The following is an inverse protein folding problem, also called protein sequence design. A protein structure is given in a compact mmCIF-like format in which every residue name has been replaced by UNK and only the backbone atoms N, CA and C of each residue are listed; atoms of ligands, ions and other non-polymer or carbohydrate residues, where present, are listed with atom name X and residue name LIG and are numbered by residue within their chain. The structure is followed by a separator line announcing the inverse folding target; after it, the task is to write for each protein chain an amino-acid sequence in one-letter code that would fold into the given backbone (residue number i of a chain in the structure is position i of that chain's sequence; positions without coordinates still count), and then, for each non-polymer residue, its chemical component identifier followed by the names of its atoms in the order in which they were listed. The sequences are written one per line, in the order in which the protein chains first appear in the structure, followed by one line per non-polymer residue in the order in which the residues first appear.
data_IF_176048169809
#
_entry.id   IF_176048169809
#
_cell.length_a   1.000
_cell.length_b   1.000
_cell.length_c   1.000
_cell.angle_alpha   90.00
_cell.angle_beta   90.00
_cell.angle_gamma   90.00
#
_symmetry.space_group_name_H-M   'P 1'
#
loop_
_entity.id
_entity.type
_entity.pdbx_description
1 polymer ?
#
# COMPACT_ATOMS: atom_id res chain seq x y z
N UNK A 1 0.03 -6.29 16.15
CA UNK A 1 1.21 -5.34 15.48
C UNK A 1 0.16 -4.03 15.51
N UNK A 2 0.23 -2.95 16.24
CA UNK A 2 -0.12 -2.31 16.90
C UNK A 2 -1.33 -1.76 15.23
N UNK A 3 -2.64 -0.87 15.60
CA UNK A 3 -3.20 -1.01 13.92
C UNK A 3 -2.99 0.20 13.33
N UNK A 4 -2.48 1.19 13.87
CA UNK A 4 -1.80 2.46 13.67
C UNK A 4 -0.28 2.15 12.84
N UNK A 5 0.43 1.83 13.24
CA UNK A 5 1.68 1.23 12.98
C UNK A 5 1.31 -0.03 11.34
N UNK A 6 0.49 -0.58 11.69
CA UNK A 6 0.24 -1.17 9.98
C UNK A 6 -0.66 0.13 8.87
N UNK A 7 -1.22 0.60 9.57
CA UNK A 7 -1.88 1.73 8.94
C UNK A 7 -0.63 3.00 8.21
N UNK A 8 0.07 3.01 8.70
CA UNK A 8 1.40 4.07 8.66
C UNK A 8 2.15 3.42 7.28
N UNK A 9 2.52 1.65 7.92
CA UNK A 9 3.17 0.89 6.53
C UNK A 9 2.04 0.85 5.42
N UNK A 10 0.84 0.63 5.08
CA UNK A 10 -0.07 0.41 4.18
C UNK A 10 0.17 1.95 3.35
N UNK A 11 0.05 3.34 4.35
CA UNK A 11 -0.02 4.57 3.78
C UNK A 11 1.65 4.66 3.12
N UNK A 12 2.74 4.79 3.69
CA UNK A 12 3.70 4.54 2.84
C UNK A 12 3.79 3.61 1.60
N UNK A 13 3.81 2.09 1.65
CA UNK A 13 3.60 1.61 0.42
C UNK A 13 2.60 2.06 -0.84
N UNK A 14 2.55 3.43 -0.57
CA UNK A 14 1.36 3.89 -1.73
C UNK A 14 2.49 5.24 -2.22
N UNK A 15 3.28 5.77 -1.52
CA UNK A 15 4.34 6.79 -1.94
C UNK A 15 5.59 6.24 -2.88
N UNK A 16 5.27 5.36 -3.14
CA UNK A 16 6.49 4.75 -4.06
C UNK A 16 8.10 5.21 -3.86
N UNK A 17 8.45 5.19 -2.20
CA UNK A 17 9.51 5.54 -1.85
C UNK A 17 10.36 3.99 -1.76
N UNK A 18 11.98 4.38 -1.91
CA UNK A 18 12.98 3.41 -1.67
C UNK A 18 12.64 2.77 -0.80
N UNK A 19 12.76 1.54 -0.23
CA UNK A 19 12.26 0.83 1.25
C UNK A 19 13.18 0.67 2.30
N UNK A 20 14.91 1.77 1.85
CA UNK A 20 15.06 2.04 3.14
C UNK A 20 14.65 3.54 3.65
N UNK A 21 14.32 4.25 2.67
CA UNK A 21 13.44 5.65 3.20
C UNK A 21 12.02 5.24 4.27
N UNK A 22 11.26 4.77 3.73
CA UNK A 22 9.96 4.17 4.17
C UNK A 22 10.38 3.25 5.41
N UNK A 23 11.37 2.45 5.66
CA UNK A 23 11.89 2.12 6.54
C UNK A 23 12.15 3.27 7.88
N UNK A 24 12.73 4.16 7.47
CA UNK A 24 13.41 5.25 8.18
C UNK A 24 12.11 6.26 8.80
N UNK A 25 11.06 6.40 7.97
CA UNK A 25 10.67 7.13 8.48
C UNK A 25 9.12 6.20 9.28
N UNK A 26 9.24 5.09 9.59
CA UNK A 26 8.48 4.11 10.67
C UNK A 26 9.07 4.27 11.78
N UNK A 27 10.61 4.83 11.54
CA UNK A 27 11.55 4.83 13.15
C UNK A 27 10.21 5.90 14.31
N UNK A 28 10.48 6.79 13.85
CA UNK A 28 9.09 7.82 14.63
C UNK A 28 7.97 7.13 14.54
N UNK A 29 7.35 6.26 13.97
CA UNK A 29 6.50 5.61 14.47
C UNK A 29 6.34 4.64 15.27
N UNK A 30 7.00 4.08 15.44
CA UNK A 30 7.57 2.73 16.36
C UNK A 30 7.38 3.66 17.57
N UNK A 31 8.26 4.85 17.96
CA UNK A 31 8.89 5.10 18.98
C UNK A 31 7.14 5.59 19.75
N UNK A 32 6.57 6.23 18.56
CA UNK A 32 5.53 7.46 19.32
C UNK A 32 4.53 6.28 19.86
N UNK A 33 4.39 4.85 19.58
CA UNK A 33 3.29 4.02 19.39
C UNK A 33 3.93 2.76 20.63
N UNK A 34 5.34 2.96 21.08
CA UNK A 34 5.76 2.00 21.86
C UNK A 34 5.93 0.86 21.37
N UNK A 35 6.23 0.57 19.92
CA UNK A 35 6.51 -0.98 19.80
C UNK A 35 7.87 -0.92 19.21
N UNK A 36 8.10 -2.01 19.02
CA UNK A 36 9.44 -2.50 18.60
C UNK A 36 9.70 -2.03 17.37
N UNK A 37 10.78 -1.49 17.21
CA UNK A 37 11.42 -0.85 16.21
C UNK A 37 11.06 -2.07 14.91
N UNK A 38 11.08 -1.94 13.26
CA UNK A 38 10.67 -2.98 12.72
C UNK A 38 11.64 -3.14 12.00
N UNK A 39 12.25 -4.09 11.64
CA UNK A 39 13.78 -4.87 11.37
C UNK A 39 13.52 -3.82 9.37
N UNK A 40 14.61 -3.63 9.00
CA UNK A 40 14.21 -3.18 7.58
C UNK A 40 13.79 -4.51 6.66
N UNK A 41 14.39 -5.21 6.58
CA UNK A 41 13.90 -6.58 6.13
C UNK A 41 12.07 -7.22 6.36
N UNK A 42 12.00 -6.96 7.30
CA UNK A 42 10.31 -6.64 7.99
C UNK A 42 9.50 -5.88 7.00
N UNK A 43 10.24 -4.37 6.95
CA UNK A 43 9.28 -3.38 6.34
C UNK A 43 9.40 -3.56 4.59
N UNK A 44 10.50 -3.73 4.36
CA UNK A 44 10.50 -4.32 2.72
C UNK A 44 9.72 -5.62 2.03
N UNK A 45 10.02 -6.44 2.88
CA UNK A 45 8.75 -7.54 2.55
C UNK A 45 7.46 -6.82 2.55
N UNK A 46 6.88 -6.69 3.80
CA UNK A 46 5.50 -5.85 3.75
C UNK A 46 5.44 -4.54 2.34
N UNK A 47 6.16 -4.03 2.53
CA UNK A 47 6.20 -2.97 1.52
C UNK A 47 5.98 -3.87 -0.10
N UNK A 48 6.95 -4.73 -0.37
CA UNK A 48 6.22 -5.23 -1.70
C UNK A 48 5.61 -5.98 -1.70
N UNK A 49 5.03 -6.84 -1.05
CA UNK A 49 3.94 -7.40 -0.71
C UNK A 49 2.33 -6.77 -0.93
N UNK A 50 2.66 -5.24 -0.40
CA UNK A 50 1.34 -4.57 -0.36
C UNK A 50 1.25 -3.51 -1.88
N UNK A 51 2.50 -3.38 -2.08
CA UNK A 51 2.61 -2.83 -4.02
C UNK A 51 1.78 -3.64 -4.91
N UNK A 52 2.63 -5.38 -4.55
CA UNK A 52 1.68 -6.41 -5.08
C UNK A 52 0.25 -6.39 -5.28
N UNK A 53 -0.28 -6.54 -4.31
CA UNK A 53 -1.73 -6.19 -3.67
C UNK A 53 -2.53 -5.48 -4.41
N UNK A 54 -1.90 -3.33 -4.35
CA UNK A 54 -2.32 -2.63 -5.06
C UNK A 54 -2.13 -2.71 -6.50
N UNK A 55 -1.27 -3.33 -6.60
CA UNK A 55 -0.72 -3.42 -8.44
C UNK A 55 -2.01 -4.34 -9.64
N UNK A 56 -2.58 -5.75 -8.29
CA UNK A 56 -3.01 -6.69 -8.97
C UNK A 56 -5.12 -5.94 -9.05
N UNK A 57 -4.84 -4.88 -7.91
CA UNK A 57 -6.45 -4.41 -7.61
C UNK A 57 -6.56 -3.52 -8.37
N UNK A 58 -5.64 -2.71 -9.09
CA UNK A 58 -5.55 -1.27 -9.71
C UNK A 58 -6.10 -2.12 -11.61
N UNK A 59 -4.66 -3.50 -11.28
CA UNK A 59 -5.00 -3.85 -13.07
C UNK A 59 -6.68 -4.42 -13.10
N UNK A 60 -6.95 -4.84 -12.01
CA UNK A 60 -8.63 -5.30 -12.00
C UNK A 60 -9.75 -3.88 -12.19
N UNK A 61 -9.24 -2.73 -11.63
CA UNK A 61 -9.95 -1.51 -11.37
C UNK A 61 -10.21 -0.76 -12.57
N UNK A 62 -8.97 -0.18 -12.89
CA UNK A 62 -8.56 0.49 -14.43
C UNK A 62 -9.87 0.23 -15.40
N UNK A 63 -9.80 -1.21 -15.72
CA UNK A 63 -10.96 -1.45 -16.93
C UNK A 63 -12.14 -0.62 -17.04
N UNK A 64 -12.31 -1.03 -15.30
CA UNK A 64 -13.95 -0.70 -14.95
C UNK A 64 -14.27 0.98 -14.91
N UNK A 65 -12.88 1.41 -14.55
CA UNK A 65 -12.74 3.20 -14.55
C UNK A 65 -12.73 3.85 -16.18
N UNK A 66 -12.06 2.60 -16.61
CA UNK A 66 -12.12 3.28 -18.12
C UNK A 66 -13.13 3.18 -19.20
N UNK A 67 -13.75 2.16 -18.55
CA UNK A 67 -14.88 1.72 -19.43
C UNK A 67 -16.33 2.72 -19.08
N UNK A 68 -16.28 2.97 -17.85
CA UNK A 68 -17.03 4.13 -17.25
C UNK A 68 -17.15 5.46 -17.58
N UNK A 69 -15.61 6.00 -17.86
CA UNK A 69 -15.20 7.50 -18.18
C UNK A 69 -15.41 7.49 -19.47
N UNK A 70 -15.44 6.22 -20.45
CA UNK A 70 -15.62 6.23 -22.08
C UNK A 70 -17.38 6.10 -22.29
N UNK A 71 -18.11 6.02 -21.25
CA UNK A 71 -20.02 5.90 -21.19
C UNK A 71 -20.49 4.82 -21.38
N UNK A 72 -19.62 3.81 -21.25
CA UNK A 72 -19.76 2.21 -20.89
C UNK A 72 -20.36 1.79 -19.92
N UNK A 73 -21.69 1.61 -19.35
CA UNK A 73 -21.98 0.76 -17.68
C UNK A 73 -21.85 -0.31 -18.11
N UNK A 74 -20.84 -0.87 -17.03
CA UNK A 74 -20.49 -2.10 -17.23
C UNK A 74 -21.84 -3.08 -17.06
N UNK A 75 -23.20 -2.93 -17.05
CA UNK A 75 -24.48 -3.42 -17.21
C UNK A 75 -24.93 -4.03 -18.42
N UNK A 76 -23.74 -3.49 -19.61
CA UNK A 76 -23.84 -3.71 -21.00
C UNK A 76 -23.19 -4.68 -21.95
N UNK A 77 -21.82 -5.35 -20.75
CA UNK A 77 -21.25 -6.36 -21.53
C UNK A 77 -22.02 -7.75 -21.46
N UNK A 78 -22.72 -8.24 -21.70
CA UNK A 78 -22.93 -9.74 -21.90
C UNK A 78 -22.86 -10.28 -23.08
#
# INVERSE_FOLDING_TARGET
MHEDFAAALRLLAGFSLPHAEAWRLLIPVAERLDVPRPSYWRVRRFLLAERERRARVRAEVDPVVADLLAGFLPIWRW
#
